data_IF_559593418313
#
_entry.id   IF_559593418313
#
_cell.length_a   1.000
_cell.length_b   1.000
_cell.length_c   1.000
_cell.angle_alpha   90.00
_cell.angle_beta   90.00
_cell.angle_gamma   90.00
#
_symmetry.space_group_name_H-M   'P 1'
#
loop_
_entity.id
_entity.type
_entity.pdbx_description
1 polymer ?
#
# COMPACT_ATOMS: atom_id res chain seq x y z
N UNK A 1 -6.90 -8.09 -11.45
CA UNK A 1 -7.38 -6.99 -10.54
C UNK A 1 -8.65 -6.02 -10.98
N UNK A 2 -9.53 -5.66 -10.65
CA UNK A 2 -11.03 -5.02 -11.12
C UNK A 2 -10.91 -3.31 -10.86
N UNK A 3 -10.87 -2.86 -11.84
CA UNK A 3 -10.91 -0.77 -12.10
C UNK A 3 -12.44 -0.85 -11.58
N UNK A 4 -13.82 -1.89 -12.51
CA UNK A 4 -15.32 -1.80 -11.76
C UNK A 4 -15.07 -1.75 -10.33
N UNK A 5 -14.64 -2.30 -9.70
CA UNK A 5 -14.81 -2.31 -7.86
C UNK A 5 -14.71 -1.60 -7.19
N UNK A 6 -13.65 -0.73 -7.77
CA UNK A 6 -13.38 0.82 -7.22
C UNK A 6 -13.48 2.26 -7.65
N UNK A 7 -13.58 3.29 -6.77
CA UNK A 7 -14.10 4.39 -7.04
C UNK A 7 -12.73 5.02 -8.05
N UNK A 8 -11.99 4.72 -7.85
CA UNK A 8 -10.83 5.70 -8.04
C UNK A 8 -9.53 4.19 -8.45
N UNK A 9 -8.95 4.43 -9.40
CA UNK A 9 -7.41 3.56 -9.74
C UNK A 9 -6.67 3.79 -8.93
N UNK A 10 -5.42 3.39 -8.48
CA UNK A 10 -4.88 3.67 -7.90
C UNK A 10 -4.59 5.22 -6.99
N UNK A 11 -5.87 5.76 -6.09
CA UNK A 11 -5.99 6.95 -5.63
C UNK A 11 -4.35 7.17 -4.29
N UNK A 12 -4.44 8.62 -5.06
CA UNK A 12 -2.87 9.08 -4.58
C UNK A 12 -3.22 9.18 -2.95
N UNK A 13 -2.24 8.60 -2.39
CA UNK A 13 -2.07 8.25 -0.85
C UNK A 13 -1.00 9.11 -0.15
N UNK A 14 -0.24 10.23 -0.74
CA UNK A 14 0.85 11.02 -0.58
C UNK A 14 1.75 10.06 0.18
N UNK A 15 2.41 9.85 1.78
CA UNK A 15 3.24 9.59 2.45
C UNK A 15 2.79 8.59 3.15
N UNK A 16 1.11 8.09 3.01
CA UNK A 16 0.65 7.01 4.10
C UNK A 16 0.72 5.79 3.39
N UNK A 17 1.63 4.90 3.82
CA UNK A 17 2.38 3.60 3.28
C UNK A 17 1.79 2.39 4.60
N UNK A 18 0.46 1.94 3.94
CA UNK A 18 0.41 0.43 4.30
C UNK A 18 0.84 -0.87 4.34
N UNK A 19 1.13 -1.30 5.17
CA UNK A 19 2.22 -2.65 4.63
C UNK A 19 0.54 -3.50 5.35
N UNK A 20 -0.33 -3.05 6.06
CA UNK A 20 -1.10 -4.32 6.29
C UNK A 20 -2.85 -3.72 5.73
N UNK A 21 -3.70 -4.32 6.38
CA UNK A 21 -5.29 -3.47 6.05
C UNK A 21 -5.59 -3.95 4.27
N UNK A 22 -6.94 -2.48 4.39
CA UNK A 22 -7.23 -1.99 2.94
C UNK A 22 -7.88 -0.71 3.36
N UNK A 23 -7.51 0.25 2.54
CA UNK A 23 -8.54 1.21 1.87
C UNK A 23 -10.10 1.45 1.75
N UNK A 24 -10.74 0.98 2.65
CA UNK A 24 -12.36 0.48 1.93
C UNK A 24 -13.44 1.64 1.35
N UNK A 25 -12.60 2.74 2.29
CA UNK A 25 -13.02 4.01 1.41
C UNK A 25 -13.18 4.15 -0.14
N UNK A 26 -12.15 3.50 -0.55
CA UNK A 26 -12.14 3.38 -2.31
C UNK A 26 -12.87 2.55 -3.21
N UNK A 27 -13.62 1.59 -2.13
CA UNK A 27 -14.23 0.11 -2.44
C UNK A 27 -16.20 0.57 -2.60
N UNK A 28 -16.25 1.06 -4.31
CA UNK A 28 -17.52 1.13 -3.86
C UNK A 28 -18.36 -0.18 -4.01
N UNK A 29 -18.09 -1.24 -4.56
CA UNK A 29 -18.86 -2.54 -4.44
C UNK A 29 -18.04 -3.91 -5.06
N UNK A 30 -18.38 -4.96 -5.29
CA UNK A 30 -17.77 -5.69 -5.82
C UNK A 30 -18.41 -5.90 -7.09
N UNK A 31 -17.89 -5.91 -8.45
CA UNK A 31 -18.55 -5.81 -9.94
C UNK A 31 -19.45 -6.73 -10.25
N UNK A 32 -18.82 -8.70 -9.62
CA UNK A 32 -19.43 -9.47 -10.15
C UNK A 32 -20.52 -9.90 -9.20
N UNK A 33 -20.69 -9.73 -7.72
CA UNK A 33 -21.76 -9.70 -6.99
C UNK A 33 -22.77 -8.51 -6.42
N UNK A 34 -22.22 -7.48 -7.06
CA UNK A 34 -23.20 -6.48 -6.57
C UNK A 34 -22.96 -5.94 -5.36
N UNK A 35 -22.22 -6.96 -3.90
CA UNK A 35 -22.15 -6.66 -2.76
C UNK A 35 -21.31 -6.08 -2.02
N UNK A 36 -21.18 -4.74 -1.19
CA UNK A 36 -19.66 -4.21 -0.87
C UNK A 36 -20.24 -4.22 0.91
N UNK A 37 -19.23 -5.60 0.87
CA UNK A 37 -18.77 -5.76 2.60
C UNK A 37 -17.39 -5.89 2.78
N UNK A 38 -16.81 -6.49 3.75
CA UNK A 38 -15.25 -6.56 4.34
C UNK A 38 -14.88 -7.42 3.00
N UNK A 39 -13.55 -6.85 2.41
CA UNK A 39 -12.46 -7.73 2.00
C UNK A 39 -11.78 -9.02 2.73
N UNK A 40 -11.83 -9.79 2.14
CA UNK A 40 -10.43 -11.06 2.26
C UNK A 40 -9.46 -10.85 1.89
N UNK A 41 -8.30 -10.30 2.84
CA UNK A 41 -6.67 -10.96 2.76
C UNK A 41 -6.25 -12.32 2.67
N UNK A 42 -5.54 -12.44 1.18
CA UNK A 42 -5.08 -13.76 1.49
C UNK A 42 -3.88 -13.71 0.37
N UNK A 43 -3.30 -14.90 -0.19
CA UNK A 43 -1.78 -15.02 -0.58
C UNK A 43 -0.63 -14.29 -0.14
N UNK A 44 -1.01 -13.64 1.44
CA UNK A 44 -0.04 -12.51 1.96
C UNK A 44 1.53 -13.10 1.77
N UNK A 45 2.50 -12.47 1.44
CA UNK A 45 3.76 -13.17 1.13
C UNK A 45 5.04 -12.23 1.70
N UNK A 46 6.01 -12.72 1.99
CA UNK A 46 7.23 -11.43 2.69
C UNK A 46 8.03 -11.80 1.92
N UNK A 47 9.39 -11.17 1.39
CA UNK A 47 10.22 -11.60 0.93
C UNK A 47 11.15 -10.72 0.97
N UNK A 48 12.66 -11.12 1.10
CA UNK A 48 13.55 -10.34 1.13
C UNK A 48 14.38 -10.09 -0.01
N UNK A 49 14.52 -8.94 -0.91
CA UNK A 49 15.53 -9.01 -2.09
C UNK A 49 16.29 -8.18 -2.30
N UNK A 50 17.56 -8.27 -2.31
CA UNK A 50 18.25 -7.11 -2.71
C UNK A 50 18.18 -6.20 -1.45
N UNK A 51 17.89 -6.39 -0.30
CA UNK A 51 18.35 -5.61 1.48
C UNK A 51 17.02 -4.88 1.21
N UNK A 52 15.92 -5.00 0.10
CA UNK A 52 14.44 -4.53 0.05
C UNK A 52 13.53 -5.65 0.98
N UNK A 53 12.77 -5.26 1.50
CA UNK A 53 11.69 -6.07 2.20
C UNK A 53 10.51 -5.74 1.13
N UNK A 54 9.56 -6.78 0.75
CA UNK A 54 8.43 -6.87 -0.05
C UNK A 54 7.36 -7.87 0.37
N UNK A 55 6.61 -6.95 0.96
CA UNK A 55 5.27 -7.63 1.50
C UNK A 55 4.31 -7.45 0.26
N UNK A 56 3.66 -8.55 -0.28
CA UNK A 56 2.21 -8.66 -1.15
C UNK A 56 1.32 -9.44 -0.39
N UNK A 57 -0.15 -8.88 -0.91
CA UNK A 57 -1.47 -10.22 -0.92
C UNK A 57 -2.61 -9.66 -1.52
N UNK A 58 -3.58 -10.44 -1.60
CA UNK A 58 -4.35 -10.05 -2.73
C UNK A 58 -5.70 -9.90 -1.79
N UNK A 59 -6.47 -8.38 -2.03
CA UNK A 59 -7.80 -8.26 -1.81
C UNK A 59 -9.12 -9.23 -2.26
N UNK A 60 -9.79 -9.73 -1.69
CA UNK A 60 -10.94 -10.63 -2.21
C UNK A 60 -12.04 -10.06 -1.76
N UNK A 61 -13.24 -9.69 -2.90
CA UNK A 61 -14.59 -9.72 -1.95
C UNK A 61 -14.89 -11.20 -1.17
N UNK A 62 -15.20 -11.21 -0.06
CA UNK A 62 -15.76 -11.82 1.09
C UNK A 62 -16.68 -12.84 0.22
N UNK A 63 -17.96 -12.15 -0.29
CA UNK A 63 -18.87 -13.12 -0.91
C UNK A 63 -18.54 -13.76 -2.04
N UNK A 64 -18.21 -13.36 -3.24
CA UNK A 64 -17.39 -14.53 -4.23
C UNK A 64 -16.29 -14.45 -4.69
N UNK A 65 -15.25 -14.35 -3.61
CA UNK A 65 -13.71 -14.52 -4.10
C UNK A 65 -13.02 -13.58 -5.34
N UNK A 66 -13.80 -12.63 -5.81
CA UNK A 66 -13.39 -12.13 -6.86
C UNK A 66 -12.36 -11.13 -6.26
N UNK A 67 -11.35 -11.25 -6.86
CA UNK A 67 -9.90 -10.79 -6.66
C UNK A 67 -9.99 -9.29 -7.56
N UNK A 68 -10.33 -7.98 -6.49
CA UNK A 68 -10.34 -6.68 -6.29
C UNK A 68 -8.93 -6.02 -6.71
N UNK A 69 -8.20 -6.47 -6.58
CA UNK A 69 -6.56 -6.02 -5.82
C UNK A 69 -5.56 -6.57 -5.61
N UNK A 70 -4.31 -6.29 -6.02
CA UNK A 70 -3.15 -6.66 -5.38
C UNK A 70 -2.46 -6.04 -5.02
N UNK A 71 -1.48 -6.08 -3.72
CA UNK A 71 -1.15 -5.19 -2.65
C UNK A 71 0.15 -5.01 -2.74
N UNK A 72 1.05 -4.36 -2.73
CA UNK A 72 2.53 -4.48 -2.78
C UNK A 72 2.99 -3.14 -2.14
N UNK A 73 3.84 -3.38 -0.85
CA UNK A 73 4.46 -2.88 -0.22
C UNK A 73 5.82 -3.34 -0.14
N UNK A 74 6.74 -2.22 -0.46
CA UNK A 74 8.09 -2.01 -0.14
C UNK A 74 8.78 -1.21 1.42
N UNK A 75 9.51 -2.09 1.85
CA UNK A 75 10.38 -1.06 2.61
C UNK A 75 12.19 -1.72 2.37
N UNK A 76 13.27 -0.47 2.30
CA UNK A 76 14.77 -0.60 2.23
C UNK A 76 15.03 0.67 2.99
N UNK A 77 16.28 0.45 3.24
CA UNK A 77 16.91 1.51 3.56
C UNK A 77 17.72 2.41 3.05
N UNK A 78 18.37 3.16 2.51
CA UNK A 78 19.02 3.62 1.49
C UNK A 78 19.51 5.23 2.35
N UNK A 79 20.78 4.90 2.27
CA UNK A 79 21.92 5.67 3.27
C UNK A 79 21.32 5.98 4.37
N UNK A 80 21.04 6.96 4.59
CA UNK A 80 20.49 7.29 5.98
C UNK A 80 19.02 7.39 6.28
N UNK A 81 18.17 6.64 4.77
CA UNK A 81 16.90 6.96 4.94
C UNK A 81 16.37 6.01 5.05
N UNK A 82 15.00 5.74 5.68
CA UNK A 82 14.26 4.45 5.52
C UNK A 82 13.10 4.69 4.36
N UNK A 83 13.07 4.08 3.50
CA UNK A 83 12.17 4.15 2.06
C UNK A 83 11.13 3.09 2.17
N UNK A 84 9.76 4.06 2.26
CA UNK A 84 8.69 2.89 1.69
C UNK A 84 7.64 3.35 0.54
N UNK A 85 7.49 2.50 -0.01
CA UNK A 85 6.33 2.69 -0.90
C UNK A 85 5.05 1.49 -1.31
N UNK A 86 3.82 1.96 -1.67
CA UNK A 86 2.66 1.39 -1.80
C UNK A 86 2.34 1.41 -2.89
N UNK A 87 2.02 0.52 -3.84
CA UNK A 87 0.87 0.29 -5.01
C UNK A 87 -0.06 -0.74 -5.10
N UNK A 88 -1.35 -0.03 -5.13
CA UNK A 88 -2.36 -1.06 -4.98
C UNK A 88 -3.51 -0.59 -5.68
N UNK A 89 -4.17 -1.00 -6.85
CA UNK A 89 -5.14 -0.39 -7.28
C UNK A 89 -6.38 -0.13 -6.00
N UNK A 90 -6.88 -0.84 -5.22
CA UNK A 90 -7.97 -0.05 -4.42
C UNK A 90 -7.21 0.84 -3.09
N UNK A 91 -6.03 0.21 -2.41
CA UNK A 91 -5.21 0.93 -1.44
C UNK A 91 -4.52 1.88 -1.77
N UNK A 92 -4.24 2.15 -3.10
CA UNK A 92 -3.80 3.24 -4.08
C UNK A 92 -2.37 3.12 -4.40
N UNK A 93 -1.79 4.29 -4.36
CA UNK A 93 0.22 4.76 -4.65
C UNK A 93 0.59 5.70 -3.33
N UNK A 94 1.45 5.29 -2.89
CA UNK A 94 2.15 6.12 -1.70
C UNK A 94 3.81 6.02 -1.76
N UNK A 95 3.88 6.93 -1.45
CA UNK A 95 5.75 7.05 -1.13
C UNK A 95 6.33 7.60 0.01
N UNK A 96 6.92 7.39 0.76
CA UNK A 96 7.51 7.97 2.22
C UNK A 96 8.54 7.76 2.72
N UNK A 97 9.75 9.06 3.02
CA UNK A 97 11.13 8.26 3.61
C UNK A 97 11.29 8.73 4.77
N UNK A 98 11.89 8.44 5.73
CA UNK A 98 12.06 8.92 6.81
C UNK A 98 13.24 8.41 7.28
N UNK A 99 14.09 9.76 8.03
CA UNK A 99 15.40 9.62 8.12
C UNK A 99 15.77 8.72 9.62
N UNK A 100 16.93 7.76 9.36
CA UNK A 100 17.19 6.76 10.80
C UNK A 100 18.12 7.96 11.82
N UNK A 101 18.50 8.75 11.34
CA UNK A 101 19.19 9.71 12.09
C UNK A 101 18.44 10.25 13.27
N UNK A 102 19.27 10.54 14.49
CA UNK A 102 18.23 11.18 15.08
C UNK A 102 17.39 12.74 15.12
N UNK A 103 18.63 13.36 14.29
CA UNK A 103 18.24 15.10 13.96
C UNK A 103 18.33 14.36 12.23
N UNK A 104 16.95 14.90 11.94
CA UNK A 104 16.99 14.32 10.42
C UNK A 104 17.75 15.58 9.49
N UNK A 105 18.70 15.38 8.78
CA UNK A 105 19.48 16.05 7.88
C UNK A 105 18.81 17.10 7.03
N UNK A 106 17.42 16.91 6.47
CA UNK A 106 16.77 17.55 5.97
C UNK A 106 16.25 19.01 6.42
N UNK A 107 16.42 18.93 7.91
CA UNK A 107 15.80 19.55 9.10
C UNK A 107 16.76 20.63 9.79
N UNK A 108 18.38 20.59 9.38
CA UNK A 108 19.18 21.01 9.48
C UNK A 108 18.94 22.95 8.98
N UNK A 109 18.77 23.49 10.04
CA UNK A 109 18.90 24.63 10.12
C UNK A 109 20.03 25.43 10.45
N UNK A 110 20.69 26.07 9.27
CA UNK A 110 21.85 27.03 9.57
C UNK A 110 21.38 28.27 10.71
N UNK A 111 21.68 28.18 11.54
CA UNK A 111 22.06 28.85 12.69
C UNK A 111 23.10 29.64 12.44
N UNK A 112 23.27 30.66 11.36
CA UNK A 112 23.81 31.74 11.78
C UNK A 112 23.55 33.16 11.66
#
# INVERSE_FOLDING_TARGET
>A
MCGDCVEKEYPNRGNTCLENGSFLLNFTGCAVCSKRDFMLITNKSLKEEDGEEIVTYDHLCKNCHHVIARHEYTFSIMDEFQEYTMLCLLCGKAEDTISILPDDPRQMTLLF
#
